data_IF_844472154668
#
_entry.id   IF_844472154668
#
_cell.length_a   1.000
_cell.length_b   1.000
_cell.length_c   1.000
_cell.angle_alpha   90.00
_cell.angle_beta   90.00
_cell.angle_gamma   90.00
#
_symmetry.space_group_name_H-M   'P 1'
#
loop_
_entity.id
_entity.type
_entity.pdbx_description
1 polymer ?
#
# COMPACT_ATOMS: atom_id res chain seq x y z
N UNK A 1 9.43 -0.19 -6.75
CA UNK A 1 8.50 0.18 -5.36
C UNK A 1 8.39 1.98 -5.79
N UNK A 2 9.15 2.31 -6.56
CA UNK A 2 8.94 4.38 -6.46
C UNK A 2 7.87 4.19 -7.35
N UNK A 3 7.40 3.39 -8.27
CA UNK A 3 6.26 2.85 -9.24
C UNK A 3 4.97 3.04 -8.54
N UNK A 4 5.04 1.96 -7.72
CA UNK A 4 4.14 1.35 -6.77
C UNK A 4 3.73 2.50 -5.86
N UNK A 5 4.54 3.30 -5.03
CA UNK A 5 4.19 4.24 -4.17
C UNK A 5 4.06 5.72 -4.76
N UNK A 6 4.44 5.60 -6.03
CA UNK A 6 3.23 6.75 -6.95
C UNK A 6 2.18 6.48 -7.17
N UNK A 7 1.44 5.53 -7.97
CA UNK A 7 0.15 5.03 -7.88
C UNK A 7 -0.59 4.72 -7.04
N UNK A 8 0.01 4.45 -5.83
CA UNK A 8 -0.62 3.83 -4.25
C UNK A 8 -0.81 5.12 -3.64
N UNK A 9 -0.47 6.72 -3.47
CA UNK A 9 -0.64 8.01 -3.35
C UNK A 9 -1.57 9.01 -4.39
N UNK A 10 -1.19 7.95 -5.38
CA UNK A 10 -2.49 9.46 -6.29
C UNK A 10 -3.98 7.80 -6.17
N UNK A 11 -3.64 7.48 -5.99
CA UNK A 11 -5.19 6.16 -5.31
C UNK A 11 -5.54 7.28 -4.37
N UNK A 12 -5.03 7.27 -3.37
CA UNK A 12 -5.68 7.80 -2.41
C UNK A 12 -5.94 8.97 -2.09
N UNK A 13 -5.10 9.88 -2.50
CA UNK A 13 -5.70 11.24 -2.84
C UNK A 13 -6.72 11.31 -4.25
N UNK A 14 -7.30 10.57 -5.18
CA UNK A 14 -8.04 10.57 -6.00
C UNK A 14 -9.47 9.78 -5.95
N UNK A 15 -8.84 8.75 -4.83
CA UNK A 15 -10.10 7.44 -5.36
C UNK A 15 -9.75 6.70 -6.79
N UNK A 16 -8.86 7.16 -7.98
CA UNK A 16 -8.37 6.42 -8.81
C UNK A 16 -7.39 5.28 -8.64
N UNK A 17 -7.76 4.05 -8.06
CA UNK A 17 -7.03 2.79 -8.32
C UNK A 17 -6.34 1.99 -9.40
N UNK A 18 -7.07 2.69 -10.36
CA UNK A 18 -6.18 1.68 -11.62
C UNK A 18 -5.00 1.63 -12.01
N UNK A 19 -4.18 2.59 -11.20
CA UNK A 19 -2.62 1.85 -11.89
C UNK A 19 -1.88 1.39 -10.40
N UNK A 20 -2.76 1.91 -9.19
CA UNK A 20 -1.73 0.76 -7.63
C UNK A 20 -2.24 -0.66 -8.22
N UNK A 21 -3.16 -1.11 -9.02
CA UNK A 21 -3.67 -2.59 -8.89
C UNK A 21 -2.88 -3.04 -9.85
N UNK A 22 -2.13 -2.50 -10.59
CA UNK A 22 -1.11 -3.01 -11.39
C UNK A 22 0.02 -3.49 -10.37
N UNK A 23 0.40 -3.35 -9.38
CA UNK A 23 1.53 -3.68 -8.64
C UNK A 23 1.33 -4.29 -7.79
N UNK A 24 0.09 -4.80 -7.52
CA UNK A 24 -0.20 -6.02 -6.20
C UNK A 24 -1.20 -6.89 -6.88
N UNK A 25 -1.35 -8.32 -6.16
CA UNK A 25 -2.11 -9.41 -6.03
C UNK A 25 -3.75 -9.47 -5.35
N UNK A 26 -4.26 -10.12 -6.29
CA UNK A 26 -5.95 -9.79 -5.19
C UNK A 26 -6.24 -10.71 -4.36
N UNK A 27 -5.42 -11.18 -3.44
CA UNK A 27 -5.15 -11.36 -2.39
C UNK A 27 -4.33 -11.04 -1.20
N UNK A 28 -3.97 -9.90 -1.57
CA UNK A 28 -3.15 -8.80 -0.85
C UNK A 28 -4.16 -8.04 0.16
N UNK A 29 -3.30 -7.57 1.72
CA UNK A 29 -4.17 -6.63 1.97
C UNK A 29 -4.41 -4.80 1.37
N UNK A 30 -3.20 -4.71 0.50
CA UNK A 30 -3.33 -3.18 -0.18
C UNK A 30 -4.24 -3.37 -1.22
N UNK A 31 -4.35 -4.54 -2.17
CA UNK A 31 -5.46 -4.73 -3.05
C UNK A 31 -7.09 -4.57 -2.31
N UNK A 32 -7.21 -5.24 -1.32
CA UNK A 32 -8.54 -4.84 -0.51
C UNK A 32 -8.56 -3.25 0.00
N UNK A 33 -7.68 -2.71 0.75
CA UNK A 33 -7.38 -1.18 0.54
C UNK A 33 -7.77 -0.28 -0.84
N UNK A 34 -7.32 -0.68 -1.72
CA UNK A 34 -7.64 -0.10 -3.00
C UNK A 34 -9.18 0.12 -3.23
N UNK A 35 -9.94 -1.91 -3.61
CA UNK A 35 -11.32 -1.94 -3.12
C UNK A 35 -12.10 -0.61 -2.05
N UNK A 36 -11.62 -0.79 -0.81
CA UNK A 36 -11.76 0.15 -0.22
C UNK A 36 -12.42 1.86 -0.64
N UNK A 37 -11.30 2.25 -0.85
CA UNK A 37 -10.76 3.27 -1.54
C UNK A 37 -11.59 3.70 -2.80
N UNK A 38 -11.79 3.08 -3.49
CA UNK A 38 -12.64 2.70 -4.95
C UNK A 38 -14.16 3.14 -4.47
N UNK A 39 -14.62 2.71 -3.43
CA UNK A 39 -15.81 2.68 -2.68
C UNK A 39 -16.20 3.57 -2.12
N UNK A 40 -15.42 4.31 -1.00
CA UNK A 40 -15.54 5.31 -0.71
C UNK A 40 -15.35 6.82 -1.17
N UNK A 41 -14.79 6.88 -2.52
CA UNK A 41 -15.00 8.14 -3.47
C UNK A 41 -16.25 7.30 -4.42
N UNK A 42 -16.65 6.49 -4.59
CA UNK A 42 -17.72 5.96 -5.42
C UNK A 42 -18.89 6.74 -4.74
N UNK A 43 -18.95 6.98 -3.62
CA UNK A 43 -20.08 7.11 -2.66
C UNK A 43 -19.99 8.59 -2.12
N UNK A 44 -19.26 9.58 -2.71
CA UNK A 44 -18.80 10.46 -2.31
C UNK A 44 -17.94 10.64 -1.13
N UNK A 45 -17.50 9.98 -0.18
CA UNK A 45 -16.57 10.16 0.65
C UNK A 45 -15.32 10.64 0.04
N UNK A 46 -14.06 10.63 0.75
CA UNK A 46 -12.91 11.21 0.62
C UNK A 46 -11.49 10.58 1.25
N UNK A 47 -10.84 10.68 1.33
CA UNK A 47 -9.41 10.45 2.11
C UNK A 47 -8.67 11.84 2.13
N UNK A 48 -8.34 12.30 3.71
CA UNK A 48 -7.59 13.23 3.92
C UNK A 48 -6.30 13.06 4.48
N UNK A 49 -5.22 12.81 4.34
CA UNK A 49 -4.21 12.02 4.48
C UNK A 49 -2.34 12.43 3.61
N UNK A 50 -1.31 12.43 4.60
CA UNK A 50 -0.51 12.87 4.22
C UNK A 50 0.26 11.38 3.54
N UNK A 51 0.45 12.03 2.33
CA UNK A 51 1.37 11.19 1.60
C UNK A 51 2.32 9.95 2.34
N UNK A 52 1.93 8.22 2.09
CA UNK A 52 2.90 7.37 2.38
C UNK A 52 3.95 7.73 1.97
N UNK A 53 5.64 7.28 2.71
CA UNK A 53 6.84 7.25 2.03
C UNK A 53 7.14 6.05 2.53
N UNK A 54 7.74 5.60 1.82
CA UNK A 54 8.76 3.89 1.43
C UNK A 54 9.84 3.76 0.95
N UNK A 55 10.96 3.37 2.11
CA UNK A 55 12.32 3.51 1.60
C UNK A 55 12.62 1.95 1.99
N UNK A 56 13.79 1.62 0.94
CA UNK A 56 13.97 0.87 0.51
C UNK A 56 15.46 0.42 1.81
N UNK A 57 15.24 -0.68 2.60
CA UNK A 57 16.42 -1.08 3.87
C UNK A 57 17.49 -2.37 3.68
N UNK A 58 16.67 -2.68 2.46
CA UNK A 58 17.33 -4.05 1.80
C UNK A 58 17.42 -3.76 0.32
N UNK A 59 18.57 -4.76 0.08
CA UNK A 59 18.84 -5.38 -1.64
C UNK A 59 17.74 -5.92 -1.64
N UNK A 60 17.49 -6.31 -2.70
CA UNK A 60 15.77 -7.48 -3.80
C UNK A 60 16.87 -8.72 -3.13
N UNK A 61 16.01 -9.16 -2.33
CA UNK A 61 16.73 -10.98 -2.13
C UNK A 61 15.95 -11.56 -2.81
N UNK A 62 16.29 -13.00 -3.56
CA UNK A 62 15.52 -14.29 -4.17
C UNK A 62 15.81 -14.94 -3.39
N UNK A 63 14.16 -15.70 -2.85
CA UNK A 63 14.35 -17.27 -1.72
C UNK A 63 13.90 -18.26 -2.94
N UNK A 64 15.08 -19.15 -3.65
CA UNK A 64 14.58 -20.08 -4.42
C UNK A 64 14.07 -21.33 -3.92
N UNK A 65 13.77 -21.25 -2.73
CA UNK A 65 13.06 -21.95 -2.14
C UNK A 65 11.42 -21.89 -2.29
N UNK A 66 10.77 -20.55 -2.46
CA UNK A 66 9.73 -20.49 -2.83
C UNK A 66 9.38 -19.63 -4.01
N UNK A 67 10.80 -19.23 -4.39
CA UNK A 67 10.50 -18.54 -6.01
C UNK A 67 9.92 -17.71 -5.66
N UNK A 68 10.26 -16.20 -4.76
CA UNK A 68 9.49 -15.11 -4.91
C UNK A 68 10.86 -14.15 -4.43
N UNK A 69 10.98 -13.24 -4.48
CA UNK A 69 11.48 -12.20 -3.97
C UNK A 69 10.90 -11.00 -3.00
N UNK A 70 11.83 -10.95 -1.61
CA UNK A 70 11.85 -9.82 -0.96
C UNK A 70 12.38 -8.86 -0.43
N UNK A 71 11.99 -7.52 0.06
CA UNK A 71 12.84 -6.35 0.24
C UNK A 71 12.32 -6.22 1.41
N UNK A 72 13.24 -5.71 2.71
CA UNK A 72 13.13 -5.02 3.70
C UNK A 72 12.57 -3.64 3.46
N UNK A 73 11.51 -2.78 3.98
CA UNK A 73 10.76 -1.67 3.73
C UNK A 73 10.78 -1.48 5.00
N UNK A 74 10.66 0.03 5.06
CA UNK A 74 10.26 1.09 5.78
C UNK A 74 9.50 2.01 5.58
N UNK A 75 8.21 2.41 5.98
CA UNK A 75 6.60 2.98 5.80
C UNK A 75 7.01 4.35 6.75
N UNK A 76 6.62 5.26 6.55
CA UNK A 76 6.35 6.17 7.60
C UNK A 76 5.56 7.16 6.89
N UNK A 77 4.04 7.51 7.75
CA UNK A 77 3.21 8.14 7.93
C UNK A 77 3.39 9.23 8.78
N UNK A 78 1.86 10.20 8.29
CA UNK A 78 1.15 10.60 9.77
C UNK A 78 -0.42 11.03 10.15
N UNK A 79 -1.17 11.02 8.83
CA UNK A 79 -2.25 11.14 8.77
C UNK A 79 -2.65 10.86 8.20
N UNK A 80 -4.20 9.60 8.71
CA UNK A 80 -4.56 9.14 7.69
C UNK A 80 -6.34 9.16 8.33
N UNK A 81 -7.31 10.09 7.77
CA UNK A 81 -8.49 10.18 8.06
C UNK A 81 -9.38 9.67 7.01
N UNK A 82 -10.39 8.69 6.67
CA UNK A 82 -11.36 8.68 5.86
C UNK A 82 -12.93 9.23 6.03
N UNK A 83 -13.50 10.22 5.22
CA UNK A 83 -14.78 11.11 5.27
C UNK A 83 -15.97 10.55 4.39
N UNK A 84 -16.91 10.28 5.13
CA UNK A 84 -18.10 9.36 4.27
C UNK A 84 -18.58 10.74 3.83
N UNK A 85 -19.49 10.00 2.89
CA UNK A 85 -20.17 11.44 2.13
C UNK A 85 -21.07 12.57 3.16
N UNK A 86 -21.37 11.86 4.29
CA UNK A 86 -22.32 12.69 5.46
C UNK A 86 -21.37 13.51 6.06
N UNK A 87 -19.73 13.61 6.03
CA UNK A 87 -19.12 14.02 6.84
C UNK A 87 -18.80 12.94 7.74
N UNK A 88 -19.37 12.26 8.34
CA UNK A 88 -18.99 11.20 9.31
C UNK A 88 -17.05 10.98 9.33
N UNK A 89 -16.75 10.35 10.19
CA UNK A 89 -15.04 9.69 10.26
C UNK A 89 -15.54 8.39 10.27
N UNK A 90 -14.69 7.37 8.96
CA UNK A 90 -14.82 6.17 9.38
C UNK A 90 -13.59 5.24 9.77
N UNK A 91 -12.19 6.60 9.49
CA UNK A 91 -11.45 6.05 10.06
C UNK A 91 -10.21 6.99 10.34
N UNK A 92 -9.35 7.19 11.55
CA UNK A 92 -8.54 8.22 12.18
C UNK A 92 -7.51 7.53 12.53
N UNK A 93 -6.18 7.56 11.52
CA UNK A 93 -4.98 7.12 12.55
C UNK A 93 -4.52 7.92 13.43
N UNK A 94 -3.06 8.11 14.05
CA UNK A 94 -2.26 8.94 14.25
C UNK A 94 -2.20 10.16 13.55
N UNK A 95 -2.17 11.31 14.56
CA UNK A 95 -1.62 12.69 14.22
C UNK A 95 -0.25 12.92 13.77
N UNK A 96 0.67 12.26 15.07
CA UNK A 96 1.88 11.86 15.13
C UNK A 96 2.49 11.18 13.95
N UNK A 97 4.12 11.51 13.25
CA UNK A 97 4.58 10.87 12.31
C UNK A 97 4.70 9.07 12.94
N UNK A 98 4.37 8.20 12.43
CA UNK A 98 4.35 6.75 12.34
C UNK A 98 5.22 6.50 11.46
N UNK A 99 6.09 4.89 12.13
CA UNK A 99 6.70 4.28 11.00
C UNK A 99 6.59 3.00 11.12
N UNK A 100 7.18 1.98 10.29
CA UNK A 100 7.05 0.59 10.34
C UNK A 100 8.06 -0.51 9.27
N UNK A 101 8.28 -1.25 10.24
CA UNK A 101 9.18 -1.77 9.01
C UNK A 101 9.28 -3.30 8.38
N UNK A 102 9.23 -3.35 7.28
CA UNK A 102 8.35 -5.42 7.21
C UNK A 102 8.91 -5.26 5.53
N UNK A 103 8.56 -6.42 5.61
CA UNK A 103 9.02 -7.02 4.43
C UNK A 103 7.95 -7.18 3.21
N UNK A 104 8.08 -6.37 1.80
CA UNK A 104 6.97 -7.01 0.57
C UNK A 104 7.91 -8.15 0.25
N UNK A 105 6.99 -9.08 -0.24
CA UNK A 105 7.27 -10.22 -1.24
C UNK A 105 6.66 -10.11 -2.59
N UNK A 106 7.51 -10.09 -3.84
CA UNK A 106 7.48 -9.84 -4.60
C UNK A 106 7.59 -11.01 -6.12
N UNK A 107 6.65 -10.80 -6.85
CA UNK A 107 6.92 -11.62 -8.16
C UNK A 107 6.88 -10.83 -9.25
N UNK A 108 7.72 -11.18 -10.29
CA UNK A 108 7.73 -10.37 -11.70
C UNK A 108 6.82 -10.99 -12.48
N UNK A 109 5.67 -10.70 -13.16
CA UNK A 109 5.06 -11.20 -14.23
C UNK A 109 4.71 -9.89 -15.42
N UNK A 110 4.67 -10.69 -16.38
CA UNK A 110 3.99 -9.78 -17.87
C UNK A 110 4.61 -8.41 -17.49
N UNK A 111 5.81 -8.39 -17.44
CA UNK A 111 6.60 -6.50 -17.56
C UNK A 111 6.52 -6.11 -15.87
N UNK A 112 5.49 -6.29 -15.05
CA UNK A 112 5.44 -5.83 -13.27
C UNK A 112 5.89 -6.55 -12.55
N UNK A 113 6.94 -5.76 -11.52
CA UNK A 113 7.10 -6.51 -10.22
C UNK A 113 5.44 -6.05 -9.65
N UNK A 114 5.10 -7.35 -8.83
CA UNK A 114 3.76 -7.20 -8.07
C UNK A 114 4.48 -7.74 -6.18
N UNK A 115 3.51 -6.41 -5.73
CA UNK A 115 3.44 -7.18 -4.27
C UNK A 115 2.41 -8.80 -4.35
N UNK A 116 2.70 -9.69 -3.33
CA UNK A 116 2.02 -10.49 -3.25
C UNK A 116 2.17 -10.79 -1.93
N UNK A 117 2.63 -10.17 -1.31
CA UNK A 117 2.07 -10.06 0.36
C UNK A 117 3.13 -9.12 0.97
N UNK A 118 2.44 -8.72 2.29
CA UNK A 118 3.56 -8.21 3.18
C UNK A 118 3.81 -8.87 4.71
N UNK A 119 4.99 -8.76 5.35
CA UNK A 119 4.90 -9.71 6.48
C UNK A 119 6.27 -9.15 7.29
N UNK A 120 5.96 -9.39 8.66
CA UNK A 120 6.99 -8.39 9.60
C UNK A 120 8.03 -9.78 9.66
N UNK A 121 9.14 -9.80 10.10
CA UNK A 121 10.56 -10.19 10.19
C UNK A 121 9.82 -11.74 10.62
N UNK A 122 9.36 -11.80 12.09
CA UNK A 122 8.73 -13.12 12.94
C UNK A 122 7.99 -13.89 12.27
N UNK A 123 7.21 -13.47 10.84
CA UNK A 123 6.16 -14.06 9.72
C UNK A 123 6.84 -14.78 8.63
N UNK A 124 8.15 -14.46 8.61
CA UNK A 124 8.84 -14.97 7.20
C UNK A 124 9.40 -16.46 7.12
#
# INVERSE_FOLDING_TARGET
MEDWVNAHNYAIQTGDCSYAFKYVTEDTEEYGFYKYIEILYKNGGWAVDSLDSYQSESALFYDESKKIYRMKVRRIWSTEIYIESNGGITRKANTDTSDDTFYFLYTYSNGYWKIIDSKYENEL
#
